data_IF_588625467221
#
_entry.id   IF_588625467221
#
_cell.length_a   1.000
_cell.length_b   1.000
_cell.length_c   1.000
_cell.angle_alpha   90.00
_cell.angle_beta   90.00
_cell.angle_gamma   90.00
#
_symmetry.space_group_name_H-M   'P 1'
#
loop_
_entity.id
_entity.type
_entity.pdbx_description
1 polymer ?
#
# COMPACT_ATOMS: atom_id res chain seq x y z
N UNK A 1 -23.18 -13.06 -2.40
CA UNK A 1 -22.04 -11.78 -2.44
C UNK A 1 -22.86 -10.58 -2.79
N UNK A 2 -22.36 -10.08 -1.88
CA UNK A 2 -22.41 -8.33 -1.49
C UNK A 2 -22.26 -7.74 -2.41
N UNK A 3 -23.08 -6.70 -3.02
CA UNK A 3 -23.02 -5.74 -3.89
C UNK A 3 -21.70 -4.91 -3.58
N UNK A 4 -21.16 -4.93 -4.66
CA UNK A 4 -20.13 -4.30 -4.56
C UNK A 4 -19.73 -2.82 -4.04
N UNK A 5 -20.72 -2.06 -4.75
CA UNK A 5 -21.51 -0.50 -4.51
C UNK A 5 -22.48 -0.09 -2.99
N UNK A 6 -22.69 -1.16 -2.54
CA UNK A 6 -23.64 -1.18 -1.38
C UNK A 6 -22.64 -1.19 -0.08
N UNK A 7 -21.48 -2.31 -0.76
CA UNK A 7 -20.46 -2.30 0.35
C UNK A 7 -19.43 -1.15 0.54
N UNK A 8 -19.61 0.15 -0.46
CA UNK A 8 -19.08 1.76 -0.78
C UNK A 8 -20.01 2.18 -0.32
N UNK A 9 -21.36 2.01 0.03
CA UNK A 9 -22.12 2.80 0.33
C UNK A 9 -23.40 3.82 -0.89
N UNK A 10 -23.05 3.32 -1.89
CA UNK A 10 -23.01 4.31 -3.10
C UNK A 10 -24.22 3.45 -4.10
N UNK A 11 -24.51 4.52 -4.67
CA UNK A 11 -25.86 3.90 -5.52
C UNK A 11 -24.98 3.07 -6.66
N UNK A 12 -25.93 1.96 -7.42
CA UNK A 12 -25.57 1.36 -8.52
C UNK A 12 -24.83 2.03 -9.70
N UNK A 13 -25.68 3.15 -9.95
CA UNK A 13 -25.48 4.54 -11.01
C UNK A 13 -24.45 5.13 -10.51
N UNK A 14 -24.16 5.33 -9.71
CA UNK A 14 -22.77 6.18 -9.04
C UNK A 14 -21.64 6.26 -10.23
N UNK A 15 -21.34 7.67 -10.32
CA UNK A 15 -20.27 8.11 -11.05
C UNK A 15 -18.93 7.69 -10.77
N UNK A 16 -17.53 7.93 -11.55
CA UNK A 16 -16.30 7.37 -11.07
C UNK A 16 -15.80 8.36 -9.72
N UNK A 17 -16.52 9.48 -9.61
CA UNK A 17 -16.07 10.47 -8.61
C UNK A 17 -16.84 9.98 -7.41
N UNK A 18 -17.74 9.21 -7.32
CA UNK A 18 -18.71 9.26 -5.87
C UNK A 18 -18.17 7.91 -5.93
N UNK A 19 -17.80 6.61 -6.90
CA UNK A 19 -16.55 5.66 -6.32
C UNK A 19 -15.69 6.12 -5.52
N UNK A 20 -14.99 6.51 -5.56
CA UNK A 20 -13.41 7.51 -5.57
C UNK A 20 -13.55 7.83 -4.15
N UNK A 21 -14.40 9.06 -3.88
CA UNK A 21 -14.88 9.60 -2.88
C UNK A 21 -15.29 8.90 -2.02
N UNK A 22 -16.55 7.83 -1.43
CA UNK A 22 -17.01 6.68 -1.00
C UNK A 22 -15.49 6.08 -0.50
N UNK A 23 -15.24 5.56 -1.24
CA UNK A 23 -13.78 4.85 -1.49
C UNK A 23 -12.74 5.38 -0.27
N UNK A 24 -12.30 6.95 -0.28
CA UNK A 24 -11.56 7.73 0.55
C UNK A 24 -11.84 7.93 1.87
N UNK A 25 -13.88 8.05 1.95
CA UNK A 25 -14.35 8.38 3.58
C UNK A 25 -14.18 7.48 3.88
N UNK A 26 -14.32 6.22 4.07
CA UNK A 26 -14.45 4.62 4.19
C UNK A 26 -12.68 4.60 4.57
N UNK A 27 -11.99 4.27 3.33
CA UNK A 27 -10.28 3.96 3.94
C UNK A 27 -10.08 5.14 5.20
N UNK A 28 -10.59 6.68 5.05
CA UNK A 28 -9.61 7.27 6.07
C UNK A 28 -10.92 6.82 7.36
N UNK A 29 -11.89 6.25 7.59
CA UNK A 29 -12.19 5.67 8.59
C UNK A 29 -11.78 4.70 8.97
N UNK A 30 -11.71 3.69 8.02
CA UNK A 30 -10.94 2.30 8.65
C UNK A 30 -9.65 2.21 8.43
N UNK A 31 -8.62 3.16 8.31
CA UNK A 31 -7.21 3.31 8.08
C UNK A 31 -6.51 2.13 9.36
N UNK A 32 -5.71 1.29 9.40
CA UNK A 32 -5.24 0.64 10.42
C UNK A 32 -4.62 1.82 11.61
N UNK A 33 -4.09 2.76 10.55
CA UNK A 33 -3.00 3.45 11.91
C UNK A 33 -3.72 4.46 12.51
N UNK A 34 -5.22 4.54 12.34
CA UNK A 34 -5.95 5.44 13.41
C UNK A 34 -6.61 4.39 14.78
N UNK A 35 -5.95 2.88 14.36
CA UNK A 35 -6.52 2.20 15.75
C UNK A 35 -5.06 1.23 16.28
N UNK A 36 -4.97 1.49 17.49
CA UNK A 36 -4.17 0.92 18.14
C UNK A 36 -3.72 -0.13 18.15
N UNK A 37 -2.12 -0.82 18.47
CA UNK A 37 -1.80 -2.18 18.09
C UNK A 37 -3.04 -2.71 18.96
N UNK A 38 -3.51 -4.01 18.21
CA UNK A 38 -4.54 -4.85 18.89
C UNK A 38 -5.48 -5.46 18.06
N UNK A 39 -6.73 -5.93 18.61
CA UNK A 39 -7.63 -6.87 17.52
C UNK A 39 -8.51 -5.91 16.97
N UNK A 40 -8.65 -4.27 17.75
CA UNK A 40 -9.38 -3.70 16.65
C UNK A 40 -8.50 -3.24 15.55
N UNK A 41 -7.04 -3.10 15.70
CA UNK A 41 -6.62 -3.20 14.07
C UNK A 41 -6.49 -3.83 13.53
N UNK A 42 -6.73 -5.34 13.68
CA UNK A 42 -6.94 -6.50 12.69
C UNK A 42 -8.30 -6.52 12.28
N UNK A 43 -9.00 -5.87 12.64
CA UNK A 43 -10.68 -5.92 11.93
C UNK A 43 -10.36 -4.69 11.47
N UNK A 44 -10.23 -3.54 11.52
CA UNK A 44 -9.79 -2.09 10.73
C UNK A 44 -9.08 -3.10 9.42
N UNK A 45 -8.07 -3.71 9.40
CA UNK A 45 -6.91 -4.04 8.41
C UNK A 45 -8.84 -5.07 7.34
N UNK A 46 -9.06 -6.40 8.28
CA UNK A 46 -10.14 -6.67 7.61
C UNK A 46 -11.26 -6.41 6.75
N UNK A 47 -12.18 -4.83 7.78
CA UNK A 47 -12.87 -3.87 6.71
C UNK A 47 -11.96 -3.34 5.63
N UNK A 48 -10.89 -2.68 5.68
CA UNK A 48 -10.68 -2.06 4.92
C UNK A 48 -10.00 -3.39 3.45
N UNK A 49 -9.81 -4.80 3.41
CA UNK A 49 -9.76 -5.61 2.59
C UNK A 49 -10.93 -5.69 1.95
N UNK A 50 -12.14 -5.70 2.46
CA UNK A 50 -13.56 -5.72 1.84
C UNK A 50 -13.53 -4.14 1.44
N UNK A 51 -13.40 -3.51 1.37
CA UNK A 51 -13.63 -2.00 1.27
C UNK A 51 -12.80 -2.15 -0.18
N UNK A 52 -11.85 -2.34 -0.24
CA UNK A 52 -10.93 -2.22 -1.25
C UNK A 52 -11.34 -3.36 -2.19
N UNK A 53 -11.90 -4.28 -2.18
CA UNK A 53 -11.97 -5.26 -3.21
C UNK A 53 -13.26 -4.91 -3.86
N UNK A 54 -14.57 -3.95 -3.22
CA UNK A 54 -15.75 -3.77 -3.40
C UNK A 54 -15.34 -2.41 -4.77
N UNK A 55 -14.17 -1.61 -3.80
CA UNK A 55 -13.46 -0.78 -5.07
C UNK A 55 -13.00 -1.28 -6.22
N UNK A 56 -12.28 -2.01 -5.97
CA UNK A 56 -11.79 -2.76 -7.31
C UNK A 56 -12.64 -3.06 -7.98
N UNK A 57 -13.97 -3.63 -7.14
CA UNK A 57 -14.74 -4.15 -8.66
C UNK A 57 -16.30 -3.33 -9.06
N UNK A 58 -16.21 -2.33 -8.44
CA UNK A 58 -17.08 -1.35 -8.76
C UNK A 58 -16.41 -0.14 -10.03
N UNK A 59 -14.75 -0.46 -9.87
CA UNK A 59 -13.76 0.31 -11.55
C UNK A 59 -13.99 -0.11 -11.89
N UNK A 60 -13.89 -1.81 -11.88
CA UNK A 60 -14.31 -2.60 -13.26
C UNK A 60 -15.26 -2.91 -13.78
N UNK A 61 -16.44 -2.41 -13.28
CA UNK A 61 -17.56 -2.18 -13.52
C UNK A 61 -17.69 -0.99 -14.61
N UNK A 62 -17.35 -0.19 -13.94
CA UNK A 62 -17.81 1.81 -14.15
C UNK A 62 -16.57 2.09 -15.73
N UNK A 63 -15.88 0.97 -15.76
CA UNK A 63 -15.11 1.30 -17.17
C UNK A 63 -13.65 1.90 -16.97
N UNK A 64 -12.85 1.87 -17.98
CA UNK A 64 -11.34 2.34 -18.70
C UNK A 64 -11.33 3.82 -17.91
N UNK A 65 -12.77 4.40 -17.95
CA UNK A 65 -12.45 5.82 -17.37
C UNK A 65 -12.25 6.18 -15.81
N UNK A 66 -12.39 5.47 -15.38
CA UNK A 66 -12.32 5.66 -14.11
C UNK A 66 -10.85 5.43 -13.19
N UNK A 67 -10.50 4.81 -14.32
CA UNK A 67 -8.91 4.80 -13.68
C UNK A 67 -8.30 5.63 -13.29
N UNK A 68 -8.46 6.63 -13.05
CA UNK A 68 -7.58 7.47 -12.36
C UNK A 68 -6.12 6.76 -11.43
N UNK A 69 -6.81 6.00 -10.75
CA UNK A 69 -5.73 5.48 -9.40
C UNK A 69 -4.43 4.54 -10.89
N UNK A 70 -5.45 3.79 -11.53
CA UNK A 70 -4.17 3.22 -12.62
C UNK A 70 -3.00 4.31 -13.45
N UNK A 71 -3.31 5.06 -13.67
CA UNK A 71 -2.80 6.11 -14.09
C UNK A 71 -1.64 6.57 -13.25
N UNK A 72 -2.14 6.82 -11.89
CA UNK A 72 -1.12 7.99 -10.70
C UNK A 72 -0.38 5.93 -10.48
N UNK A 73 -0.34 5.41 -10.25
CA UNK A 73 0.34 4.33 -9.96
C UNK A 73 1.50 3.90 -11.49
N UNK A 74 1.39 4.07 -12.39
CA UNK A 74 1.86 4.27 -13.60
C UNK A 74 3.00 5.36 -13.36
N UNK A 75 2.32 6.68 -13.10
CA UNK A 75 3.45 7.49 -13.09
C UNK A 75 4.02 7.37 -11.81
N UNK A 76 3.74 6.67 -10.39
CA UNK A 76 4.49 6.52 -9.25
C UNK A 76 5.75 5.56 -9.95
N UNK A 77 4.71 4.51 -10.75
CA UNK A 77 5.86 3.87 -11.11
C UNK A 77 7.39 4.34 -12.01
N UNK A 78 6.75 5.09 -12.75
CA UNK A 78 8.02 5.92 -14.26
C UNK A 78 9.09 7.27 -12.71
N UNK A 79 8.20 7.50 -11.66
CA UNK A 79 8.78 8.25 -10.83
C UNK A 79 10.29 7.56 -10.15
N UNK A 80 9.58 6.05 -9.66
CA UNK A 80 10.67 5.20 -9.19
C UNK A 80 11.86 4.57 -9.94
N UNK A 81 11.21 4.97 -11.38
CA UNK A 81 12.43 4.04 -12.33
C UNK A 81 13.29 5.40 -12.65
N UNK A 82 12.98 6.44 -12.56
CA UNK A 82 13.68 7.83 -12.63
C UNK A 82 14.71 8.04 -11.54
N UNK A 83 14.55 7.60 -10.04
CA UNK A 83 15.38 7.44 -9.33
C UNK A 83 14.34 9.03 -8.51
N UNK A 84 13.46 9.30 -8.60
CA UNK A 84 12.47 10.08 -8.34
C UNK A 84 11.86 9.76 -6.92
N UNK A 85 12.47 8.93 -5.35
CA UNK A 85 11.44 8.31 -4.59
C UNK A 85 10.19 9.45 -3.80
N UNK A 86 10.90 10.31 -3.57
CA UNK A 86 10.25 11.37 -2.78
C UNK A 86 9.12 11.50 -3.79
N UNK A 87 8.90 12.07 -4.93
CA UNK A 87 7.67 12.41 -5.58
C UNK A 87 6.67 11.20 -5.70
N UNK A 88 7.54 10.00 -6.07
CA UNK A 88 6.58 9.07 -6.06
C UNK A 88 6.10 8.69 -4.97
N UNK A 89 6.50 8.72 -3.35
CA UNK A 89 5.80 8.82 -2.19
C UNK A 89 4.98 9.71 -2.15
N UNK A 90 4.81 10.83 -2.16
CA UNK A 90 4.39 11.99 -2.55
C UNK A 90 2.71 11.56 -2.90
N UNK A 91 2.86 11.79 -4.75
CA UNK A 91 2.00 11.08 -4.86
C UNK A 91 0.85 9.77 -4.75
N UNK A 92 2.05 8.90 -3.78
CA UNK A 92 1.09 7.70 -3.87
C UNK A 92 0.32 7.75 -2.42
N UNK A 93 1.05 8.45 -1.33
CA UNK A 93 0.06 9.22 -0.11
C UNK A 93 -0.75 9.87 -0.83
N UNK A 94 -1.32 10.58 -1.93
CA UNK A 94 -2.48 11.37 -2.31
C UNK A 94 -3.57 10.10 -2.76
N UNK A 95 -3.11 8.86 -2.87
CA UNK A 95 -4.25 7.84 -3.34
C UNK A 95 -4.32 6.95 -1.86
N UNK A 96 -5.80 6.55 -1.85
CA UNK A 96 -6.60 6.19 -0.96
C UNK A 96 -5.99 4.89 -1.29
N UNK A 97 -6.20 4.37 -2.21
CA UNK A 97 -5.96 2.88 -3.04
C UNK A 97 -4.54 2.21 -2.49
N UNK A 98 -4.85 1.55 -1.07
CA UNK A 98 -3.89 0.29 -0.87
C UNK A 98 -3.86 -1.07 -1.57
N UNK A 99 -3.45 -1.13 -3.04
CA UNK A 99 -4.25 -2.55 -3.54
C UNK A 99 -2.41 -2.90 -3.55
N UNK A 100 -2.15 -3.99 -4.03
CA UNK A 100 -0.48 -4.39 -3.84
C UNK A 100 0.51 -4.02 -4.68
N UNK A 101 -0.25 -3.04 -5.53
CA UNK A 101 0.61 -2.80 -6.15
C UNK A 101 0.86 -1.22 -6.22
N UNK A 102 0.20 -0.62 -5.23
CA UNK A 102 0.52 0.57 -4.17
C UNK A 102 1.66 0.59 -3.27
N UNK A 103 1.17 -0.66 -2.54
CA UNK A 103 1.98 -1.00 -1.21
C UNK A 103 3.67 -1.86 -1.91
N UNK A 104 3.32 -2.51 -3.15
CA UNK A 104 4.79 -2.06 -3.70
C UNK A 104 5.55 -1.12 -4.46
N UNK A 105 5.23 -0.06 -4.90
CA UNK A 105 5.17 1.07 -5.71
C UNK A 105 5.78 1.88 -3.91
N UNK A 106 5.23 1.84 -3.17
CA UNK A 106 5.05 2.90 -1.95
C UNK A 106 6.33 1.96 -1.01
N UNK A 107 6.25 0.76 -0.94
CA UNK A 107 7.67 0.06 -0.61
C UNK A 107 8.84 0.50 -0.85
N UNK A 108 8.97 0.27 -2.23
CA UNK A 108 10.29 0.85 -3.09
C UNK A 108 10.36 2.23 -3.18
N UNK A 109 9.61 3.16 -2.96
CA UNK A 109 9.95 4.37 -2.50
C UNK A 109 10.36 4.53 -1.52
N UNK A 110 9.93 3.85 -0.15
CA UNK A 110 10.90 3.72 1.11
C UNK A 110 11.78 3.15 1.52
N UNK A 111 12.12 2.10 0.44
CA UNK A 111 13.66 1.31 0.40
C UNK A 111 14.65 2.38 -0.07
N UNK A 112 14.22 2.92 -1.39
CA UNK A 112 15.29 4.36 -2.16
C UNK A 112 15.57 5.07 -0.99
N UNK A 113 14.44 5.30 0.11
CA UNK A 113 14.99 6.84 0.99
C UNK A 113 15.41 6.26 1.90
N UNK A 114 15.90 4.83 2.14
CA UNK A 114 16.54 4.17 3.20
C UNK A 114 15.99 4.08 4.44
N UNK A 115 14.45 3.99 4.44
CA UNK A 115 13.39 3.90 5.38
C UNK A 115 13.00 2.32 5.68
N UNK A 116 14.07 1.40 5.48
CA UNK A 116 14.26 0.10 5.64
C UNK A 116 13.02 -0.40 6.33
N UNK A 117 13.29 -0.17 7.52
CA UNK A 117 11.36 -0.98 8.08
C UNK A 117 10.51 -1.02 7.98
N UNK A 118 10.02 -0.04 7.59
CA UNK A 118 8.64 0.01 7.07
C UNK A 118 8.87 -0.08 5.11
N UNK A 119 9.92 0.01 4.77
CA UNK A 119 9.98 -0.65 3.43
C UNK A 119 9.74 -2.20 3.51
N UNK A 120 10.00 -2.74 4.45
CA UNK A 120 9.81 -4.29 4.88
C UNK A 120 8.65 -4.69 4.82
N UNK A 121 7.81 -4.15 5.62
CA UNK A 121 6.37 -3.79 6.29
C UNK A 121 5.61 -3.69 5.16
N UNK A 122 6.05 -3.03 4.21
CA UNK A 122 4.61 -2.37 2.93
C UNK A 122 5.11 -3.42 1.90
N UNK A 123 6.27 -3.69 1.41
CA UNK A 123 7.13 -4.70 0.87
C UNK A 123 6.24 -6.49 0.74
N UNK A 124 6.33 -6.36 2.10
CA UNK A 124 5.88 -7.44 2.72
C UNK A 124 4.20 -8.04 2.82
N UNK A 125 3.34 -6.88 3.38
CA UNK A 125 1.99 -6.44 2.57
C UNK A 125 1.76 -6.99 1.15
N UNK A 126 2.58 -6.23 0.58
CA UNK A 126 2.29 -6.51 -1.55
C UNK A 126 2.58 -7.99 -1.67
N UNK A 127 3.74 -8.35 -1.09
CA UNK A 127 3.56 -10.03 -1.44
C UNK A 127 2.47 -10.78 -1.13
N UNK A 128 2.20 -10.66 0.41
CA UNK A 128 1.35 -11.23 0.79
C UNK A 128 -0.46 -11.52 -0.03
N UNK A 129 -0.52 -10.48 -0.26
CA UNK A 129 -1.55 -9.73 -1.32
C UNK A 129 -1.52 -10.49 -2.73
N UNK A 130 0.16 -10.40 -2.64
CA UNK A 130 -0.14 -11.28 -4.57
C UNK A 130 1.08 -11.99 -4.38
N UNK A 131 0.58 -13.38 -3.65
CA UNK A 131 1.68 -14.47 -3.75
C UNK A 131 2.24 -15.10 -4.74
N UNK A 132 1.75 -14.89 -6.11
CA UNK A 132 2.01 -15.65 -6.68
C UNK A 132 3.19 -14.46 -7.84
N UNK A 133 3.19 -12.92 -7.60
CA UNK A 133 4.08 -12.11 -7.99
C UNK A 133 5.72 -12.44 -7.59
N UNK A 134 6.37 -12.72 -8.06
CA UNK A 134 7.57 -12.91 -7.79
C UNK A 134 8.82 -11.98 -7.83
N UNK A 135 8.24 -10.44 -8.18
CA UNK A 135 8.61 -9.46 -8.04
C UNK A 135 8.95 -8.60 -6.99
N UNK A 136 7.16 -8.84 -6.53
CA UNK A 136 6.91 -8.79 -5.02
C UNK A 136 7.67 -9.18 -3.97
N UNK A 137 7.85 -10.46 -4.41
CA UNK A 137 8.29 -11.76 -3.20
C UNK A 137 10.28 -11.11 -3.31
N UNK A 138 10.69 -10.99 -4.17
CA UNK A 138 12.16 -10.52 -4.36
C UNK A 138 12.32 -9.05 -3.76
N UNK A 139 11.54 -8.24 -4.29
CA UNK A 139 11.48 -6.59 -3.06
C UNK A 139 11.19 -7.02 -1.63
N UNK A 140 10.07 -7.56 -1.34
CA UNK A 140 10.33 -8.08 0.12
C UNK A 140 11.87 -8.90 0.69
N UNK A 141 11.89 -9.98 0.41
CA UNK A 141 13.21 -10.13 0.47
C UNK A 141 14.65 -9.50 0.35
N UNK A 142 15.17 -8.61 -0.40
CA UNK A 142 15.68 -7.32 -0.41
C UNK A 142 15.96 -6.18 0.99
N UNK A 143 14.79 -6.09 1.30
CA UNK A 143 13.96 -5.44 2.46
C UNK A 143 14.74 -5.72 3.59
N UNK A 144 13.98 -6.90 3.68
CA UNK A 144 14.32 -7.55 4.59
C UNK A 144 15.94 -8.18 4.91
N UNK A 145 16.70 -8.37 4.22
CA UNK A 145 18.23 -8.24 4.61
C UNK A 145 18.89 -7.42 4.53
N UNK A 146 18.34 -6.46 4.23
CA UNK A 146 18.91 -4.64 4.09
C UNK A 146 18.98 -4.39 6.09
N UNK A 147 17.54 -4.44 6.33
CA UNK A 147 17.10 -4.60 7.54
C UNK A 147 17.99 -5.43 8.57
N UNK A 148 18.24 -6.31 8.63
CA UNK A 148 19.05 -7.42 9.25
C UNK A 148 20.32 -6.93 9.19
N UNK A 149 20.79 -6.71 8.34
CA UNK A 149 22.21 -6.10 7.65
C UNK A 149 22.92 -4.73 8.50
N UNK A 150 21.37 -4.12 8.99
CA UNK A 150 21.23 -2.60 9.39
C UNK A 150 21.64 -2.89 10.93
N UNK A 151 20.48 -3.75 11.33
CA UNK A 151 20.52 -4.27 12.90
C UNK A 151 22.20 -4.48 13.45
N UNK A 152 22.72 -5.15 12.44
CA UNK A 152 23.80 -6.16 12.89
C UNK A 152 25.28 -5.53 12.53
N UNK A 153 24.91 -4.16 11.79
CA UNK A 153 26.13 -2.70 11.98
C UNK A 153 25.61 -2.28 13.12
N UNK A 154 24.31 -2.20 13.70
CA UNK A 154 24.04 -1.12 14.72
C UNK A 154 24.48 -1.63 16.13
N UNK A 155 24.43 -3.47 16.47
CA UNK A 155 24.47 -3.67 17.39
C UNK A 155 26.59 -4.14 17.73
N UNK A 156 27.20 -3.78 15.95
CA UNK A 156 28.67 -4.09 15.69
C UNK A 156 28.99 -3.01 17.02
N UNK A 157 28.71 -1.58 16.58
CA UNK A 157 29.20 -0.17 16.94
C UNK A 157 28.77 0.01 18.59
N UNK A 158 27.97 -0.59 19.07
CA UNK A 158 27.01 -0.72 20.95
C UNK A 158 28.66 -1.51 21.28
N UNK A 159 28.94 -2.35 20.97
CA UNK A 159 30.00 -3.44 21.33
C UNK A 159 31.18 -3.42 21.17
N UNK A 160 31.42 -2.17 20.16
CA UNK A 160 33.28 -1.70 19.82
C UNK A 160 33.45 -0.28 20.49
N UNK A 161 32.15 0.12 21.71
CA UNK A 161 33.15 0.93 22.11
C UNK A 161 32.96 0.65 23.61
N UNK A 162 33.02 -0.08 24.28
CA UNK A 162 32.85 -0.53 25.02
C UNK A 162 34.27 -1.33 25.88
N UNK A 163 35.14 -1.80 24.91
CA UNK A 163 36.91 -2.58 25.08
C UNK A 163 37.95 -1.54 24.94
#
# INVERSE_FOLDING_TARGET
MPNPFETLGIDRAADCEAIHRAYRALARRWHPDRFAAGPERAWAEARMLEINSAYAECMRMAGPSCGGDTACLQDAEQLLRENRPMHARRLLMGMAGRSAQWNYLFGRALFMLNEHEKAATYLGIAARQQPDNAEYARAYQEAEERLYAGRKRAFRRIFARGG
#
